data_IF_024701547737
#
_entry.id   IF_024701547737
#
_cell.length_a   1.000
_cell.length_b   1.000
_cell.length_c   1.000
_cell.angle_alpha   90.00
_cell.angle_beta   90.00
_cell.angle_gamma   90.00
#
_symmetry.space_group_name_H-M   'P 1'
#
loop_
_entity.id
_entity.type
_entity.pdbx_description
1 polymer ?
#
# COMPACT_ATOMS: atom_id res chain seq x y z
N UNK A 1 1.61 -16.29 5.35
CA UNK A 1 0.91 -14.77 3.75
C UNK A 1 1.64 -13.31 4.41
N UNK A 2 0.99 -13.15 5.37
CA UNK A 2 1.34 -11.48 5.37
C UNK A 2 3.29 -11.21 4.93
N UNK A 3 4.03 -12.35 6.10
CA UNK A 3 5.22 -12.10 5.22
C UNK A 3 6.01 -11.98 4.22
N UNK A 4 4.76 -13.19 3.53
CA UNK A 4 5.47 -12.80 1.82
C UNK A 4 5.07 -11.23 1.11
N UNK A 5 4.06 -10.73 1.76
CA UNK A 5 3.24 -9.31 1.66
C UNK A 5 4.17 -8.46 1.64
N UNK A 6 4.83 -8.93 3.40
CA UNK A 6 5.88 -7.77 3.45
C UNK A 6 7.30 -7.73 2.38
N UNK A 7 7.31 -8.81 2.19
CA UNK A 7 9.23 -8.93 1.59
C UNK A 7 8.77 -8.68 0.14
N UNK A 8 7.71 -8.79 -0.20
CA UNK A 8 6.83 -8.41 -1.76
C UNK A 8 7.06 -6.40 -1.49
N UNK A 9 6.40 -6.23 -0.83
CA UNK A 9 6.25 -4.60 -0.63
C UNK A 9 7.72 -3.91 -0.48
N UNK A 10 8.33 -4.57 0.39
CA UNK A 10 10.20 -3.97 0.41
C UNK A 10 10.65 -4.30 -0.51
N UNK A 11 10.55 -5.19 -1.39
CA UNK A 11 11.30 -5.31 -2.83
C UNK A 11 10.68 -4.35 -3.18
N UNK A 12 9.22 -4.40 -3.49
CA UNK A 12 8.84 -3.34 -4.71
C UNK A 12 9.91 -1.74 -4.34
N UNK A 13 9.67 -1.35 -3.01
CA UNK A 13 10.05 0.19 -2.72
C UNK A 13 11.57 0.12 -2.92
N UNK A 14 12.67 -0.78 -3.02
CA UNK A 14 13.85 -0.98 -3.05
C UNK A 14 13.89 -1.08 -4.93
N UNK A 15 12.69 -1.58 -5.37
CA UNK A 15 13.24 -1.19 -7.00
C UNK A 15 12.85 -0.41 -7.74
N UNK A 16 11.83 0.56 -6.96
CA UNK A 16 10.86 2.54 -7.14
C UNK A 16 12.41 3.21 -6.58
N UNK A 17 13.29 2.75 -6.07
CA UNK A 17 14.66 3.91 -5.70
C UNK A 17 14.05 4.37 -4.72
N UNK A 18 13.45 3.63 -3.97
CA UNK A 18 13.17 4.36 -2.01
C UNK A 18 12.42 5.73 -2.81
N UNK A 19 11.96 5.94 -3.45
CA UNK A 19 10.38 7.15 -4.03
C UNK A 19 9.60 6.93 -2.35
N UNK A 20 9.27 5.67 -2.46
CA UNK A 20 8.14 5.88 -1.43
C UNK A 20 8.98 5.68 0.30
N UNK A 21 7.93 6.44 1.49
CA UNK A 21 9.13 6.08 2.35
C UNK A 21 7.65 5.38 3.18
N UNK A 22 7.92 4.68 4.31
CA UNK A 22 7.34 3.63 5.10
C UNK A 22 7.17 4.66 6.30
N UNK A 23 6.26 4.91 6.70
CA UNK A 23 6.14 5.68 7.85
C UNK A 23 5.40 4.74 8.96
N UNK A 24 4.76 3.70 8.53
CA UNK A 24 4.52 2.64 9.46
C UNK A 24 3.75 1.29 9.17
N UNK A 25 4.06 0.35 10.14
CA UNK A 25 3.90 -0.97 9.43
C UNK A 25 3.18 -1.68 10.83
N UNK A 26 2.67 -2.10 10.42
CA UNK A 26 1.07 -2.95 12.24
C UNK A 26 1.30 -4.22 11.28
N UNK A 27 1.10 -5.49 11.87
CA UNK A 27 0.45 -6.25 12.12
C UNK A 27 -0.48 -6.57 13.17
N UNK A 28 -1.86 -6.99 13.16
CA UNK A 28 -3.06 -7.48 14.30
C UNK A 28 -2.72 -9.06 13.72
N UNK A 29 -2.25 -9.44 14.86
CA UNK A 29 -2.26 -10.83 14.74
C UNK A 29 -1.89 -11.64 13.81
N UNK A 30 -3.11 -12.76 12.91
CA UNK A 30 -3.11 -13.13 11.63
C UNK A 30 -4.14 -12.39 10.78
N UNK A 31 -5.15 -11.30 11.28
CA UNK A 31 -6.30 -11.11 10.74
C UNK A 31 -5.82 -9.78 9.47
N UNK A 32 -5.03 -8.92 9.87
CA UNK A 32 -4.60 -7.49 9.44
C UNK A 32 -3.26 -7.54 8.98
N UNK A 33 -3.08 -7.03 8.02
CA UNK A 33 -1.62 -6.02 7.65
C UNK A 33 -1.34 -4.75 7.33
N UNK A 34 -1.04 -3.81 7.99
CA UNK A 34 -1.30 -2.40 7.29
C UNK A 34 -0.12 -1.58 7.36
N UNK A 35 -0.02 -0.71 6.52
CA UNK A 35 1.27 0.22 6.26
C UNK A 35 0.70 1.28 6.19
N UNK A 36 1.33 2.49 6.22
CA UNK A 36 1.04 3.71 6.30
C UNK A 36 2.52 4.41 5.95
N UNK A 37 2.28 5.18 4.30
CA UNK A 37 3.61 5.50 3.48
C UNK A 37 3.47 6.75 2.88
N UNK A 38 4.34 7.25 2.76
CA UNK A 38 4.57 8.73 2.20
C UNK A 38 5.42 8.98 0.53
N UNK A 39 5.22 9.64 0.20
CA UNK A 39 6.00 9.77 -0.69
C UNK A 39 5.52 11.72 -1.42
N UNK A 40 6.60 12.17 -1.27
CA UNK A 40 6.25 14.14 -1.89
C UNK A 40 5.09 14.47 -0.67
N UNK A 41 4.20 15.16 -1.16
CA UNK A 41 3.06 16.03 -0.62
C UNK A 41 1.91 14.86 -0.30
N UNK A 42 2.05 13.26 -0.67
CA UNK A 42 1.03 12.36 -0.38
C UNK A 42 1.53 11.42 0.77
N UNK A 43 0.10 11.25 1.45
CA UNK A 43 0.58 10.16 2.15
C UNK A 43 -0.54 8.74 1.03
N UNK A 44 -0.34 7.57 2.12
CA UNK A 44 -0.93 6.28 1.54
C UNK A 44 -1.02 5.62 2.65
N UNK A 45 -2.15 4.99 2.78
CA UNK A 45 -2.47 3.51 3.56
C UNK A 45 -2.74 2.72 2.61
N UNK A 46 -1.84 1.39 3.45
CA UNK A 46 -2.05 -0.38 2.34
C UNK A 46 -3.04 -0.73 3.79
N UNK A 47 -4.06 -1.48 3.39
CA UNK A 47 -4.60 -2.41 4.89
C UNK A 47 -5.01 -3.43 4.19
N UNK A 48 -4.68 -5.09 4.25
CA UNK A 48 -4.59 -6.01 3.81
C UNK A 48 -5.11 -7.04 4.73
N UNK A 49 -6.74 -7.63 4.75
CA UNK A 49 -7.00 -8.59 5.70
C UNK A 49 -6.76 -10.45 5.46
N UNK A 50 -6.39 -11.14 6.38
CA UNK A 50 -6.11 -12.63 5.93
C UNK A 50 -7.45 -13.14 4.66
N UNK A 51 -8.12 -12.51 4.78
CA UNK A 51 -9.45 -13.16 3.41
C UNK A 51 -9.36 -12.65 2.30
N UNK A 52 -8.09 -11.84 2.29
CA UNK A 52 -7.54 -10.93 0.77
C UNK A 52 -8.26 -9.54 0.33
N UNK A 53 -8.88 -9.07 1.32
CA UNK A 53 -9.72 -7.81 1.15
C UNK A 53 -8.55 -7.14 1.41
N UNK A 54 -8.49 -5.85 0.29
CA UNK A 54 -7.06 -5.00 0.46
C UNK A 54 -7.94 -3.59 0.08
N UNK A 55 -7.43 -3.05 0.78
CA UNK A 55 -7.63 -1.29 0.93
C UNK A 55 -6.56 -0.43 0.34
N UNK A 56 -6.90 0.76 -0.32
CA UNK A 56 -5.66 1.74 -0.40
C UNK A 56 -6.42 3.01 -0.49
N UNK A 57 -5.87 3.58 0.01
CA UNK A 57 -6.63 4.96 0.45
C UNK A 57 -5.28 6.02 0.30
N UNK A 58 -5.63 7.16 -0.46
CA UNK A 58 -4.03 8.42 -0.53
C UNK A 58 -5.21 9.53 -0.17
N UNK A 59 -4.02 10.08 0.63
CA UNK A 59 -4.89 11.81 0.45
C UNK A 59 -3.29 12.61 0.25
N UNK A 60 -3.66 13.72 -0.24
CA UNK A 60 -2.23 15.36 -0.36
C UNK A 60 -2.76 15.56 1.39
N UNK A 61 -1.39 15.75 1.83
CA UNK A 61 -0.79 16.08 3.02
C UNK A 61 -1.22 17.80 3.56
N UNK A 62 -1.56 18.69 2.61
CA UNK A 62 -1.49 19.55 2.94
C UNK A 62 -2.67 20.36 2.64
N UNK A 63 -3.99 19.86 2.07
CA UNK A 63 -4.90 20.09 1.53
C UNK A 63 -5.74 19.17 2.22
N UNK A 64 -5.20 17.88 2.71
CA UNK A 64 -6.10 17.04 3.40
C UNK A 64 -7.17 16.39 2.64
N UNK A 65 -7.22 16.69 1.25
CA UNK A 65 -8.36 16.69 0.09
C UNK A 65 -7.78 14.89 -0.26
N UNK A 66 -9.03 13.96 0.23
CA UNK A 66 -8.48 12.57 -0.84
C UNK A 66 -8.56 12.31 -1.85
N UNK A 67 -7.39 11.44 -2.18
CA UNK A 67 -7.52 11.50 -4.31
C UNK A 67 -7.81 10.09 -4.30
N UNK A 68 -7.95 9.38 -3.76
CA UNK A 68 -8.19 7.75 -3.73
C UNK A 68 -8.68 7.08 -2.69
N UNK A 69 -9.57 6.18 -2.90
CA UNK A 69 -10.31 5.33 -1.80
C UNK A 69 -10.87 4.16 -2.68
N UNK A 70 -10.09 3.31 -2.23
CA UNK A 70 -10.45 1.86 -2.98
C UNK A 70 -10.35 0.42 -2.07
N UNK A 71 -11.33 -0.33 -2.11
CA UNK A 71 -11.51 -1.25 -1.42
C UNK A 71 -11.80 -2.68 -2.45
N UNK A 72 -11.31 -3.61 -2.24
CA UNK A 72 -11.14 -4.97 -3.51
C UNK A 72 -11.16 -6.32 -2.92
N UNK A 73 -12.27 -7.40 -2.51
CA UNK A 73 -11.48 -8.65 -1.94
C UNK A 73 -10.94 -9.16 -3.53
N UNK A 74 -10.28 -9.91 -3.04
CA UNK A 74 -9.24 -10.85 -4.29
C UNK A 74 -9.76 -12.59 -4.14
N UNK A 75 -9.70 -13.39 -4.97
CA UNK A 75 -10.03 -14.91 -4.62
C UNK A 75 -8.54 -15.57 -4.36
N UNK A 76 -7.60 -15.38 -4.48
CA UNK A 76 -5.90 -15.87 -4.66
C UNK A 76 -5.24 -14.43 -4.09
N UNK A 77 -4.01 -14.78 -3.68
CA UNK A 77 -2.92 -13.71 -3.25
C UNK A 77 -2.22 -13.50 -4.81
N UNK A 78 -1.90 -13.85 -5.80
CA UNK A 78 -1.09 -13.48 -6.73
C UNK A 78 -1.99 -11.93 -7.36
N UNK A 79 -3.29 -12.10 -7.39
CA UNK A 79 -4.26 -10.95 -7.70
C UNK A 79 -4.34 -9.89 -6.90
N UNK A 80 -4.23 -10.03 -5.33
CA UNK A 80 -4.00 -9.17 -5.16
C UNK A 80 -2.26 -8.06 -4.74
N UNK A 81 -1.15 -9.24 -5.23
CA UNK A 81 -0.06 -8.42 -5.01
C UNK A 81 0.61 -8.26 -6.36
N UNK A 82 -0.72 -8.34 -7.87
CA UNK A 82 -0.45 -7.61 -8.68
C UNK A 82 -1.58 -5.63 -8.86
N UNK A 83 -2.39 -6.07 -8.05
CA UNK A 83 -3.35 -4.43 -7.71
C UNK A 83 -2.19 -3.93 -6.94
N UNK A 84 -1.74 -4.42 -6.14
CA UNK A 84 -0.80 -3.97 -4.90
C UNK A 84 0.51 -2.97 -5.86
N UNK A 85 1.28 -3.94 -6.57
CA UNK A 85 2.58 -3.71 -7.26
C UNK A 85 2.09 -1.92 -8.18
N UNK A 86 0.37 -2.36 -9.14
CA UNK A 86 0.19 -1.36 -9.93
C UNK A 86 -0.27 -0.20 -9.03
N UNK A 87 -0.58 -0.35 -7.81
CA UNK A 87 -1.50 1.10 -6.90
C UNK A 87 -0.13 1.42 -6.25
N UNK A 88 0.65 1.01 -5.85
CA UNK A 88 2.06 1.28 -5.23
C UNK A 88 2.99 2.17 -6.55
N UNK A 89 2.91 1.41 -7.69
CA UNK A 89 3.62 1.99 -8.55
C UNK A 89 3.59 3.49 -8.84
N UNK A 90 2.14 3.27 -9.21
CA UNK A 90 1.16 4.32 -9.19
C UNK A 90 1.28 5.82 -8.41
N UNK A 91 1.36 5.26 -6.99
CA UNK A 91 1.34 6.04 -5.94
C UNK A 91 3.41 6.50 -5.76
N UNK A 92 4.21 5.78 -6.24
CA UNK A 92 5.69 6.40 -6.61
C UNK A 92 5.60 7.54 -8.03
N UNK A 93 4.75 7.82 -8.45
CA UNK A 93 4.79 8.35 -9.49
C UNK A 93 3.91 9.68 -9.69
N UNK A 94 3.25 10.26 -8.39
CA UNK A 94 2.19 10.98 -7.97
C UNK A 94 3.49 12.30 -7.64
N UNK A 95 3.88 13.00 -8.66
CA UNK A 95 4.55 14.37 -8.17
C UNK A 95 3.59 15.67 -8.53
N UNK A 96 3.67 16.76 -8.10
CA UNK A 96 3.04 17.82 -8.72
C UNK A 96 4.09 18.48 -9.48
#
# INVERSE_FOLDING_TARGET
MFDLIKHFIENLIIDMKNKIIVESEVIYGYSKLEYALSHEDYMASVSILSDFTYDFFIVDIESENTLLVKTKQFKNIDDLLKELEHDLSKFSTLAK
#
